data_IF_782271777136
#
_entry.id   IF_782271777136
#
_cell.length_a   1.000
_cell.length_b   1.000
_cell.length_c   1.000
_cell.angle_alpha   90.00
_cell.angle_beta   90.00
_cell.angle_gamma   90.00
#
_symmetry.space_group_name_H-M   'P 1'
#
loop_
_entity.id
_entity.type
_entity.pdbx_description
1 polymer ?
#
# COMPACT_ATOMS: atom_id res chain seq x y z
N UNK A 1 -9.74 -7.05 8.24
CA UNK A 1 -10.86 -5.98 8.33
C UNK A 1 -10.10 -4.24 7.63
N UNK A 2 -10.65 -3.91 6.40
CA UNK A 2 -10.07 -2.42 5.49
C UNK A 2 -9.68 -1.61 7.02
N UNK A 3 -8.79 -0.61 6.63
CA UNK A 3 -8.55 0.65 7.07
C UNK A 3 -9.90 1.38 7.07
N UNK A 4 -9.95 2.52 8.17
CA UNK A 4 -10.62 3.45 7.81
C UNK A 4 -9.60 4.57 7.63
N UNK A 5 -10.21 5.05 6.85
CA UNK A 5 -9.74 6.65 6.90
C UNK A 5 -10.21 8.04 6.99
N UNK A 6 -10.30 8.60 8.15
CA UNK A 6 -10.90 10.36 8.11
C UNK A 6 -9.78 11.23 7.86
N UNK A 7 -11.09 12.70 7.74
CA UNK A 7 -10.03 13.58 7.73
C UNK A 7 -8.95 14.16 8.24
N UNK A 8 -7.50 14.23 7.58
CA UNK A 8 -6.22 14.09 8.29
C UNK A 8 -5.85 13.68 8.41
N UNK A 9 -5.96 12.24 7.92
CA UNK A 9 -5.01 10.80 7.67
C UNK A 9 -4.62 11.14 6.69
N UNK A 10 -2.97 10.31 6.49
CA UNK A 10 -2.10 10.33 5.44
C UNK A 10 -1.56 9.35 5.03
N UNK A 11 -1.97 8.78 3.58
CA UNK A 11 -1.49 7.32 3.00
C UNK A 11 -0.08 7.47 2.37
N UNK A 12 0.86 7.09 3.00
CA UNK A 12 2.30 7.04 2.71
C UNK A 12 2.44 5.56 2.06
N UNK A 13 2.94 5.56 0.45
CA UNK A 13 3.35 4.33 -0.10
C UNK A 13 4.64 4.98 -0.40
N UNK A 14 5.36 3.35 -0.42
CA UNK A 14 6.93 3.89 -0.86
C UNK A 14 7.12 2.08 -1.64
N UNK A 15 7.72 2.59 -2.49
CA UNK A 15 8.33 1.34 -3.13
C UNK A 15 10.00 1.07 -2.94
N UNK A 16 10.65 0.03 -2.84
CA UNK A 16 12.15 -0.08 -2.82
C UNK A 16 12.27 -0.56 -3.99
N UNK A 17 13.73 0.03 -4.49
CA UNK A 17 14.17 -1.14 -5.00
C UNK A 17 15.72 -1.02 -5.32
N UNK A 18 16.46 -2.85 -5.63
CA UNK A 18 17.74 -3.24 -4.93
C UNK A 18 18.17 -3.11 -6.48
N UNK A 19 18.96 -2.00 -7.03
CA UNK A 19 20.03 -1.84 -7.70
C UNK A 19 21.58 -2.46 -8.01
N UNK A 20 21.97 -3.50 -6.51
CA UNK A 20 23.14 -3.69 -5.76
C UNK A 20 23.83 -4.43 -6.88
N UNK A 21 25.04 -5.02 -7.21
CA UNK A 21 25.60 -5.81 -7.96
C UNK A 21 25.18 -7.32 -7.06
N UNK A 22 25.26 -7.31 -5.98
CA UNK A 22 24.66 -8.55 -4.82
C UNK A 22 23.43 -9.51 -5.41
N UNK A 23 22.62 -8.47 -5.59
CA UNK A 23 21.25 -9.05 -6.61
C UNK A 23 21.30 -9.99 -7.49
N UNK A 24 21.04 -11.41 -7.29
CA UNK A 24 21.32 -12.04 -8.82
C UNK A 24 20.25 -11.99 -9.75
N UNK A 25 19.06 -11.13 -9.00
CA UNK A 25 17.99 -11.54 -10.15
C UNK A 25 17.93 -9.99 -10.82
N UNK A 26 19.25 -9.08 -10.63
CA UNK A 26 19.26 -7.76 -11.54
C UNK A 26 20.48 -8.30 -12.49
N UNK A 27 19.82 -8.74 -13.74
CA UNK A 27 21.47 -9.01 -14.33
C UNK A 27 22.14 -8.31 -15.05
N UNK A 28 22.12 -6.26 -14.68
CA UNK A 28 22.86 -5.25 -15.26
C UNK A 28 22.98 -4.09 -13.88
N UNK A 29 23.65 -4.54 -13.10
CA UNK A 29 23.37 -3.46 -11.87
C UNK A 29 24.06 -1.96 -12.42
N UNK A 30 24.82 -2.06 -13.84
CA UNK A 30 25.37 -0.43 -13.87
C UNK A 30 24.54 0.19 -14.77
N UNK A 31 23.15 -0.46 -15.11
CA UNK A 31 22.41 0.11 -16.06
C UNK A 31 21.53 1.44 -14.66
N UNK A 32 20.99 2.46 -16.19
CA UNK A 32 20.64 3.16 -15.34
C UNK A 32 19.12 2.96 -15.49
N UNK A 33 18.30 2.54 -14.68
CA UNK A 33 16.90 2.60 -14.49
C UNK A 33 16.04 3.55 -14.45
N UNK A 34 15.15 3.99 -15.20
CA UNK A 34 14.45 4.93 -14.62
C UNK A 34 12.41 4.40 -15.07
N UNK A 35 11.29 5.67 -14.58
CA UNK A 35 10.33 5.36 -14.86
C UNK A 35 10.06 5.49 -16.41
N UNK A 36 9.14 4.33 -16.55
CA UNK A 36 8.57 4.34 -17.83
C UNK A 36 7.98 2.94 -18.03
N UNK A 37 7.57 3.29 -19.10
CA UNK A 37 6.77 1.96 -19.47
C UNK A 37 7.23 0.95 -20.71
N UNK A 38 8.06 1.12 -20.99
CA UNK A 38 9.74 -0.13 -21.31
C UNK A 38 10.04 -1.63 -20.69
N UNK A 39 9.92 -2.69 -20.99
CA UNK A 39 10.56 -3.69 -20.01
C UNK A 39 11.67 -3.82 -19.33
N UNK A 40 12.54 -2.91 -19.96
CA UNK A 40 13.83 -1.98 -18.69
C UNK A 40 13.33 -1.21 -18.17
N UNK A 41 12.56 -0.29 -18.44
CA UNK A 41 12.01 0.56 -17.11
C UNK A 41 11.52 0.18 -16.11
N UNK A 42 11.31 0.71 -14.26
CA UNK A 42 10.94 0.98 -13.59
C UNK A 42 9.13 1.36 -13.11
N UNK A 43 8.90 0.52 -12.61
CA UNK A 43 6.98 0.93 -12.12
C UNK A 43 6.53 0.84 -10.73
N UNK A 44 5.86 1.90 -10.39
CA UNK A 44 5.93 1.83 -8.84
C UNK A 44 3.90 1.89 -9.24
N UNK A 45 3.27 0.82 -8.84
CA UNK A 45 1.90 0.87 -9.10
C UNK A 45 1.07 0.48 -7.81
N UNK A 46 0.28 1.45 -7.09
CA UNK A 46 -0.43 0.96 -5.57
C UNK A 46 -2.17 1.05 -6.57
N UNK A 47 -2.73 -0.29 -6.80
CA UNK A 47 -4.12 0.29 -7.03
C UNK A 47 -4.93 0.27 -5.67
N UNK A 48 -5.30 0.80 -5.03
CA UNK A 48 -6.27 1.34 -4.44
C UNK A 48 -7.90 1.37 -4.70
N UNK A 49 -8.57 0.20 -4.30
CA UNK A 49 -10.01 0.48 -4.37
C UNK A 49 -10.45 1.26 -2.74
N UNK A 50 -11.67 1.91 -2.95
CA UNK A 50 -12.21 3.06 -1.80
C UNK A 50 -13.46 2.90 -2.36
N UNK A 51 -14.20 2.83 -0.51
CA UNK A 51 -15.59 3.11 -0.49
C UNK A 51 -15.84 4.50 0.34
N UNK A 52 -16.59 5.07 -0.20
CA UNK A 52 -16.48 6.44 0.70
C UNK A 52 -17.75 5.84 1.53
N UNK A 53 -17.47 6.70 2.63
CA UNK A 53 -18.63 6.86 3.99
C UNK A 53 -18.71 8.26 4.05
N UNK A 54 -20.14 8.26 4.42
CA UNK A 54 -20.71 9.30 5.19
C UNK A 54 -20.17 9.41 6.60
N UNK A 55 -20.70 10.28 7.91
CA UNK A 55 -20.17 10.08 9.02
C UNK A 55 -21.38 8.96 9.90
N UNK A 56 -21.79 9.10 9.51
CA UNK A 56 -23.22 7.95 10.01
C UNK A 56 -22.60 6.45 9.52
N UNK A 57 -22.35 6.35 8.51
CA UNK A 57 -21.92 4.81 7.91
C UNK A 57 -20.22 4.80 8.66
N UNK A 58 -19.22 5.99 8.53
CA UNK A 58 -18.21 5.54 9.46
C UNK A 58 -18.08 5.00 10.78
N UNK A 59 -19.33 5.85 11.77
CA UNK A 59 -19.27 5.44 13.00
C UNK A 59 -20.18 4.25 13.79
N UNK A 60 -21.16 3.30 12.51
CA UNK A 60 -21.58 2.71 12.42
C UNK A 60 -20.32 1.52 12.66
N UNK A 61 -19.88 1.52 11.63
CA UNK A 61 -18.57 0.48 10.96
C UNK A 61 -17.57 0.19 12.39
N UNK A 62 -17.19 1.63 13.05
CA UNK A 62 -16.27 1.36 14.21
C UNK A 62 -16.93 1.29 15.31
N UNK A 63 -18.23 1.63 15.59
CA UNK A 63 -18.96 0.70 16.80
C UNK A 63 -19.22 -0.94 16.42
N UNK A 64 -19.15 -1.48 15.44
CA UNK A 64 -19.62 -2.66 14.92
C UNK A 64 -18.05 -2.78 15.44
N UNK A 65 -17.18 -2.59 15.21
CA UNK A 65 -15.45 -2.60 15.63
C UNK A 65 -15.09 -2.94 16.92
N UNK A 66 -15.48 -2.19 17.22
CA UNK A 66 -15.17 -2.18 18.93
C UNK A 66 -16.05 -3.18 19.86
N UNK A 67 -17.60 -3.88 19.64
CA UNK A 67 -18.39 -4.82 19.63
C UNK A 67 -17.50 -6.00 19.49
N UNK A 68 -16.92 -5.83 18.36
CA UNK A 68 -16.28 -7.27 17.96
C UNK A 68 -15.42 -7.73 19.10
N UNK A 69 -15.28 -9.21 19.85
CA UNK A 69 -14.08 -9.48 20.35
C UNK A 69 -13.06 -9.59 19.70
N UNK A 70 -11.76 -9.21 20.39
CA UNK A 70 -10.70 -9.28 19.37
C UNK A 70 -10.25 -10.73 19.60
N UNK A 71 -10.65 -11.76 18.41
CA UNK A 71 -9.83 -12.82 18.86
C UNK A 71 -8.08 -12.80 18.96
N UNK A 72 -7.94 -12.92 20.05
CA UNK A 72 -6.43 -12.95 20.45
C UNK A 72 -5.35 -13.71 18.91
N UNK A 73 -5.13 -13.05 18.34
CA UNK A 73 -3.81 -13.63 17.16
C UNK A 73 -3.05 -14.23 18.40
N UNK A 74 -3.14 -15.36 18.90
CA UNK A 74 -1.32 -16.63 19.15
C UNK A 74 -0.42 -16.02 17.91
#
# INVERSE_FOLDING_TARGET
MAPLIEVGDKVILTGWYDNTENNRYNPDPDQWVGIGDRTADEMSHAWIGVTHLDEEGLEKIKEDRKARPISDRD
#
